data_IF_123058056179
#
_entry.id   IF_123058056179
#
_cell.length_a   1.000
_cell.length_b   1.000
_cell.length_c   1.000
_cell.angle_alpha   90.00
_cell.angle_beta   90.00
_cell.angle_gamma   90.00
#
_symmetry.space_group_name_H-M   'P 1'
#
loop_
_entity.id
_entity.type
_entity.pdbx_description
1 polymer ?
#
# COMPACT_ATOMS: atom_id res chain seq x y z
N UNK A 1 -33.03 -12.23 4.40
CA UNK A 1 -32.75 -11.10 3.88
C UNK A 1 -31.39 -10.60 4.33
N UNK A 2 -30.32 -10.81 3.22
CA UNK A 2 -29.23 -10.27 3.16
C UNK A 2 -29.15 -9.20 4.03
N UNK A 3 -28.11 -8.63 5.84
CA UNK A 3 -28.29 -7.56 5.95
C UNK A 3 -27.96 -6.45 4.85
N UNK A 4 -28.04 -5.77 4.21
CA UNK A 4 -27.95 -4.72 3.12
C UNK A 4 -26.96 -3.97 4.02
N UNK A 5 -25.47 -3.91 3.14
CA UNK A 5 -24.57 -3.32 3.80
C UNK A 5 -24.35 -1.84 3.78
N UNK A 6 -24.57 -1.22 4.43
CA UNK A 6 -24.63 0.40 4.49
C UNK A 6 -23.47 1.21 3.98
N UNK A 7 -23.30 2.23 3.79
CA UNK A 7 -21.71 2.97 2.95
C UNK A 7 -20.97 2.90 3.98
N UNK A 8 -21.80 3.12 5.59
CA UNK A 8 -20.50 3.45 6.52
C UNK A 8 -19.89 1.99 6.94
N UNK A 9 -20.66 0.63 6.71
CA UNK A 9 -20.41 -0.59 6.88
C UNK A 9 -18.99 -1.00 5.82
N UNK A 10 -19.55 -0.42 4.47
CA UNK A 10 -18.78 -0.95 3.15
C UNK A 10 -17.64 -0.15 3.47
N UNK A 11 -17.36 1.16 4.26
CA UNK A 11 -16.44 1.75 4.01
C UNK A 11 -15.18 0.98 5.31
N UNK A 12 -16.03 1.00 6.46
CA UNK A 12 -15.57 -0.10 7.55
C UNK A 12 -14.62 -1.21 6.76
N UNK A 13 -15.28 -2.03 6.21
CA UNK A 13 -14.92 -2.98 5.27
C UNK A 13 -13.72 -3.19 4.53
N UNK A 14 -13.97 -1.86 3.88
CA UNK A 14 -12.50 -1.48 2.80
C UNK A 14 -11.72 -1.28 3.16
N UNK A 15 -11.43 -0.84 5.15
CA UNK A 15 -10.40 0.18 5.73
C UNK A 15 -9.30 -0.57 5.63
N UNK A 16 -9.14 -2.40 5.14
CA UNK A 16 -8.16 -3.31 5.33
C UNK A 16 -6.85 -2.77 4.00
N UNK A 17 -7.40 -2.84 3.16
CA UNK A 17 -7.04 -2.35 1.46
C UNK A 17 -5.57 -1.45 2.21
N UNK A 18 -6.14 -0.10 2.46
CA UNK A 18 -4.87 1.18 2.66
C UNK A 18 -4.25 0.82 3.80
N UNK A 19 -4.61 0.17 5.16
CA UNK A 19 -4.21 -0.05 6.17
C UNK A 19 -2.79 -1.22 5.25
N UNK A 20 -2.98 -2.04 5.16
CA UNK A 20 -1.89 -3.22 4.48
C UNK A 20 -1.16 -2.53 3.09
N UNK A 21 -1.46 -1.84 2.75
CA UNK A 21 -0.81 -0.94 1.67
C UNK A 21 -0.31 0.27 2.00
N UNK A 22 -0.48 0.52 3.26
CA UNK A 22 0.70 1.49 4.04
C UNK A 22 1.52 0.81 5.02
N UNK A 23 1.20 -0.44 5.80
CA UNK A 23 2.90 -1.32 5.80
C UNK A 23 3.38 -1.86 5.06
N UNK A 24 2.87 -2.05 3.97
CA UNK A 24 4.26 -2.68 2.82
C UNK A 24 5.05 -1.23 1.99
N UNK A 25 3.84 0.07 1.84
CA UNK A 25 4.60 0.96 1.55
C UNK A 25 5.79 1.42 3.02
N UNK A 26 5.83 1.04 4.04
CA UNK A 26 6.14 1.86 5.34
C UNK A 26 7.55 0.69 4.99
N UNK A 27 7.23 -0.76 4.95
CA UNK A 27 8.55 -1.93 4.90
C UNK A 27 9.44 -1.29 4.17
N UNK A 28 9.38 -0.88 2.91
CA UNK A 28 10.21 -0.28 1.92
C UNK A 28 10.73 0.74 2.44
N UNK A 29 10.28 2.07 3.34
CA UNK A 29 11.96 2.88 4.15
C UNK A 29 12.24 2.05 5.15
N UNK A 30 12.00 1.06 5.82
CA UNK A 30 12.82 0.52 6.54
C UNK A 30 13.89 -0.11 5.61
N UNK A 31 13.50 -0.86 5.05
CA UNK A 31 14.82 -1.71 4.13
C UNK A 31 15.49 -0.77 3.57
N UNK A 32 15.33 0.26 3.21
CA UNK A 32 16.09 1.42 2.41
C UNK A 32 16.76 2.09 2.90
N UNK A 33 16.87 2.23 4.55
CA UNK A 33 17.19 3.05 5.79
C UNK A 33 17.87 1.70 6.03
N UNK A 34 18.09 0.88 6.42
CA UNK A 34 19.16 -0.24 6.39
C UNK A 34 20.39 -0.75 5.76
N UNK A 35 19.61 -0.53 4.09
CA UNK A 35 20.75 -0.36 3.33
C UNK A 35 21.77 0.77 3.25
N UNK A 36 21.04 2.08 3.37
CA UNK A 36 21.93 3.35 3.37
C UNK A 36 23.12 3.17 4.62
N UNK A 37 22.64 2.22 5.71
CA UNK A 37 24.16 2.17 6.50
C UNK A 37 25.40 1.52 5.73
N UNK A 38 25.15 0.93 4.89
CA UNK A 38 26.18 0.18 3.92
C UNK A 38 27.06 0.81 3.19
N UNK A 39 26.35 1.95 2.91
CA UNK A 39 27.00 3.27 2.10
C UNK A 39 28.67 3.52 2.24
N UNK A 40 29.34 3.53 1.92
CA UNK A 40 30.37 4.57 1.86
C UNK A 40 30.75 5.65 1.60
N UNK A 41 30.41 6.54 2.75
CA UNK A 41 30.02 8.34 1.94
C UNK A 41 31.54 9.21 1.68
N UNK A 42 32.31 8.15 1.60
CA UNK A 42 33.65 8.41 0.82
C UNK A 42 33.50 8.57 -0.59
N UNK A 43 32.76 6.88 -0.84
CA UNK A 43 32.89 7.24 -2.34
C UNK A 43 31.73 8.49 -3.18
N UNK A 44 31.67 8.88 -4.25
CA UNK A 44 31.16 10.08 -4.88
C UNK A 44 29.68 9.26 -5.32
N UNK A 45 30.15 7.97 -5.51
CA UNK A 45 28.49 7.36 -6.28
C UNK A 45 27.71 7.08 -5.07
N UNK A 46 28.15 6.24 -3.90
CA UNK A 46 27.41 5.72 -2.99
C UNK A 46 26.84 7.00 -2.01
N UNK A 47 27.43 8.44 -2.29
CA UNK A 47 26.88 9.40 -1.67
C UNK A 47 25.45 10.13 -2.31
N UNK A 48 25.91 10.03 -3.75
CA UNK A 48 24.39 10.22 -4.71
C UNK A 48 23.68 9.19 -4.30
N UNK A 49 23.68 7.97 -4.17
CA UNK A 49 22.82 6.60 -3.61
C UNK A 49 22.01 7.25 -2.52
N UNK A 50 23.05 7.33 -1.70
CA UNK A 50 22.66 7.53 -0.14
C UNK A 50 21.31 9.17 -0.25
N UNK A 51 21.59 10.10 -0.82
CA UNK A 51 20.91 11.28 -0.90
C UNK A 51 19.46 10.96 -1.81
N UNK A 52 19.58 10.47 -2.75
CA UNK A 52 18.35 9.55 -3.30
C UNK A 52 17.26 9.02 -2.55
N UNK A 53 17.95 7.51 -1.71
CA UNK A 53 17.04 6.89 -0.84
C UNK A 53 16.73 7.63 0.40
N UNK A 54 17.67 8.65 1.20
CA UNK A 54 16.74 9.32 2.15
C UNK A 54 16.08 9.99 1.74
N UNK A 55 15.72 10.71 0.43
CA UNK A 55 14.72 11.29 -0.07
C UNK A 55 13.02 10.22 -0.47
N UNK A 56 13.83 9.01 -0.93
CA UNK A 56 12.47 7.90 -0.72
C UNK A 56 11.77 7.41 0.44
N UNK A 57 12.28 7.02 1.53
CA UNK A 57 12.72 7.14 2.71
C UNK A 57 11.62 7.72 3.66
N UNK A 58 11.67 9.25 3.31
CA UNK A 58 10.51 10.32 4.08
C UNK A 58 9.32 9.99 2.86
N UNK A 59 9.54 10.20 1.45
CA UNK A 59 8.31 9.95 1.10
C UNK A 59 7.31 8.43 1.63
N UNK A 60 8.23 7.83 1.15
CA UNK A 60 7.56 5.89 1.99
C UNK A 60 6.66 6.65 2.95
N UNK A 61 7.77 7.16 4.48
CA UNK A 61 7.10 6.84 5.62
C UNK A 61 5.82 7.68 5.78
N UNK A 62 5.82 8.82 4.97
CA UNK A 62 5.01 10.01 4.99
C UNK A 62 3.08 9.19 3.98
N UNK A 63 3.80 9.01 3.28
CA UNK A 63 2.68 7.83 2.31
C UNK A 63 1.89 6.72 3.21
N UNK A 64 2.50 6.10 3.72
CA UNK A 64 2.18 4.69 4.34
C UNK A 64 1.34 5.19 5.86
N UNK A 65 1.93 6.36 6.82
CA UNK A 65 1.00 7.15 7.66
C UNK A 65 -0.28 7.10 6.68
N UNK A 66 -0.24 8.17 5.83
CA UNK A 66 -1.33 8.53 5.48
C UNK A 66 -2.62 7.45 5.46
N UNK A 67 -1.71 6.61 5.09
CA UNK A 67 -2.62 5.07 4.47
C UNK A 67 -3.49 5.10 5.38
N UNK A 68 -2.50 4.50 6.81
CA UNK A 68 -2.70 4.27 8.02
C UNK A 68 -3.98 5.58 8.62
N UNK A 69 -3.89 6.42 8.31
CA UNK A 69 -4.53 7.68 9.24
C UNK A 69 -6.02 7.41 8.66
N UNK A 70 -5.56 6.97 6.89
CA UNK A 70 -6.93 6.95 6.17
C UNK A 70 -7.69 5.61 6.13
N UNK A 71 -7.24 4.58 6.44
CA UNK A 71 -7.57 3.52 7.01
C UNK A 71 -8.72 3.49 8.22
N UNK A 72 -8.27 4.30 9.15
CA UNK A 72 -8.30 4.05 11.05
C UNK A 72 -9.67 5.08 10.67
N UNK A 73 -10.07 5.88 9.74
CA UNK A 73 -11.17 6.82 9.38
C UNK A 73 -12.38 6.11 9.02
N UNK A 74 -11.26 5.31 7.89
CA UNK A 74 -12.78 4.16 7.24
C UNK A 74 -13.27 3.31 8.22
N UNK A 75 -12.67 2.97 9.04
CA UNK A 75 -12.96 1.92 10.16
C UNK A 75 -13.87 2.55 11.12
N UNK A 76 -13.67 4.19 11.53
CA UNK A 76 -14.68 4.65 12.45
C UNK A 76 -15.34 4.85 11.30
N UNK A 77 -15.88 4.76 10.30
CA UNK A 77 -17.47 5.10 9.83
C UNK A 77 -18.30 3.80 9.58
N UNK A 78 -17.89 3.05 10.64
CA UNK A 78 -19.02 1.91 10.72
C UNK A 78 -19.87 1.71 10.48
N UNK A 79 -20.71 3.23 11.83
CA UNK A 79 -21.80 3.36 12.20
C UNK A 79 -22.36 4.67 11.45
N UNK A 80 -21.36 5.11 10.95
CA UNK A 80 -22.09 6.03 9.70
C UNK A 80 -23.43 5.94 9.28
N UNK A 81 -24.58 6.88 9.33
CA UNK A 81 -25.86 6.67 9.22
C UNK A 81 -25.91 6.96 7.55
N UNK A 82 -26.49 5.82 6.89
CA UNK A 82 -26.42 6.52 5.49
C UNK A 82 -28.09 7.46 5.10
N UNK A 83 -26.88 8.42 4.96
CA UNK A 83 -27.98 9.68 3.72
C UNK A 83 -28.57 9.52 3.20
N UNK A 84 -29.81 10.41 2.70
CA UNK A 84 -30.59 10.09 1.81
C UNK A 84 -29.37 10.55 -0.26
N UNK A 85 -29.72 9.52 -0.86
CA UNK A 85 -28.96 9.72 -2.34
C UNK A 85 -30.10 9.68 -3.30
N UNK A 86 -29.26 10.72 -4.25
CA UNK A 86 -29.79 10.73 -5.68
C UNK A 86 -29.75 9.37 -6.36
N UNK A 87 -30.85 9.07 -5.95
CA UNK A 87 -30.88 7.51 -7.15
C UNK A 87 -30.43 7.86 -8.76
N UNK A 88 -31.12 9.30 -9.47
CA UNK A 88 -30.31 8.99 -10.70
C UNK A 88 -29.08 8.93 -10.83
N UNK A 89 -28.17 10.08 -9.78
CA UNK A 89 -27.15 9.90 -9.86
C UNK A 89 -26.38 8.37 -9.99
N UNK A 90 -26.35 8.06 -8.51
CA UNK A 90 -26.20 6.83 -7.98
C UNK A 90 -26.07 5.66 -9.52
N UNK A 91 -27.29 5.79 -9.77
CA UNK A 91 -27.67 4.94 -11.42
C UNK A 91 -27.16 5.54 -12.84
N UNK A 92 -25.96 6.46 -12.50
CA UNK A 92 -25.57 6.81 -13.80
C UNK A 92 -24.60 6.12 -14.51
N UNK A 93 -24.43 5.51 -15.69
CA UNK A 93 -23.43 5.18 -16.64
C UNK A 93 -21.96 5.62 -15.98
N UNK A 94 -21.89 6.45 -15.57
CA UNK A 94 -20.42 6.98 -15.20
C UNK A 94 -20.14 6.40 -13.94
N UNK A 95 -21.14 6.46 -13.01
CA UNK A 95 -20.93 5.80 -11.33
C UNK A 95 -20.63 4.44 -12.17
N UNK A 96 -21.47 3.77 -12.84
CA UNK A 96 -20.97 2.38 -13.20
C UNK A 96 -19.76 2.38 -13.60
N UNK A 97 -19.25 3.08 -14.92
CA UNK A 97 -17.67 2.48 -15.47
C UNK A 97 -16.87 3.59 -14.26
N UNK A 98 -16.96 3.79 -13.56
CA UNK A 98 -15.99 4.41 -11.98
C UNK A 98 -15.71 2.86 -11.32
N UNK A 99 -17.15 2.61 -11.25
CA UNK A 99 -16.43 1.13 -10.31
C UNK A 99 -15.80 0.43 -10.76
N UNK A 100 -16.57 -0.25 -12.32
CA UNK A 100 -15.92 -0.90 -13.54
C UNK A 100 -14.56 -0.79 -13.37
N UNK A 101 -14.02 0.57 -13.28
CA UNK A 101 -12.39 0.84 -13.57
C UNK A 101 -11.78 0.59 -12.22
N UNK A 102 -12.65 1.03 -10.97
CA UNK A 102 -11.64 0.67 -9.82
C UNK A 102 -11.62 -1.07 -9.58
N UNK A 103 -12.36 -2.08 -10.23
CA UNK A 103 -12.16 -3.19 -9.84
C UNK A 103 -11.35 -3.72 -10.90
N UNK A 104 -11.18 -3.07 -12.22
CA UNK A 104 -10.16 -3.74 -13.30
C UNK A 104 -8.75 -2.83 -12.37
N UNK A 105 -8.49 -2.14 -11.80
CA UNK A 105 -7.52 -1.66 -11.13
C UNK A 105 -7.01 -2.52 -10.26
N UNK A 106 -8.11 -3.20 -9.01
CA UNK A 106 -7.78 -4.04 -8.30
C UNK A 106 -6.78 -4.95 -8.74
N UNK A 107 -7.99 -6.34 -9.69
CA UNK A 107 -7.77 -6.96 -10.35
C UNK A 107 -5.70 -6.86 -10.91
N UNK A 108 -5.17 -6.01 -11.85
CA UNK A 108 -4.30 -5.60 -11.97
C UNK A 108 -3.00 -5.50 -10.58
N UNK A 109 -3.75 -4.61 -9.64
CA UNK A 109 -2.63 -4.68 -8.71
C UNK A 109 -2.23 -6.22 -8.21
N UNK A 110 -3.78 -6.99 -8.27
CA UNK A 110 -3.57 -8.23 -7.01
C UNK A 110 -2.23 -9.11 -8.62
N UNK A 111 -2.43 -9.09 -9.43
CA UNK A 111 -1.46 -9.32 -10.55
C UNK A 111 0.11 -9.11 -10.25
N UNK A 112 0.42 -7.70 -10.13
CA UNK A 112 1.61 -7.03 -9.59
C UNK A 112 2.15 -7.44 -8.52
N UNK A 113 1.09 -7.62 -7.11
CA UNK A 113 1.93 -7.97 -6.28
C UNK A 113 1.95 -9.85 -6.28
N UNK A 114 1.53 -10.33 -7.11
CA UNK A 114 1.75 -11.79 -7.24
C UNK A 114 3.30 -11.80 -8.12
N UNK A 115 3.53 -11.34 -8.69
CA UNK A 115 4.69 -11.10 -9.45
C UNK A 115 5.64 -10.16 -8.91
N UNK A 116 5.16 -9.60 -7.59
CA UNK A 116 6.05 -8.39 -6.83
C UNK A 116 6.83 -9.69 -6.03
N UNK A 117 5.93 -10.65 -5.37
CA UNK A 117 6.15 -11.77 -4.51
C UNK A 117 7.07 -12.82 -4.67
N UNK A 118 6.69 -12.95 -6.00
CA UNK A 118 7.84 -14.41 -6.26
C UNK A 118 9.01 -13.78 -6.41
N UNK A 119 9.56 -12.53 -6.76
CA UNK A 119 10.72 -11.68 -7.62
C UNK A 119 11.46 -11.97 -5.96
N UNK A 120 10.80 -10.77 -4.79
CA UNK A 120 11.16 -10.55 -3.44
C UNK A 120 11.72 -11.77 -2.88
N UNK A 121 10.85 -12.99 -3.00
CA UNK A 121 11.15 -14.37 -2.43
C UNK A 121 13.11 -14.89 -3.30
N UNK A 122 12.74 -15.03 -4.11
CA UNK A 122 14.38 -15.16 -5.04
C UNK A 122 14.95 -14.61 -4.35
N UNK A 123 15.20 -13.09 -4.06
CA UNK A 123 16.31 -12.38 -3.22
C UNK A 123 16.40 -12.35 -2.42
N UNK A 124 15.38 -12.52 -1.49
CA UNK A 124 15.23 -13.17 -0.02
C UNK A 124 15.81 -14.55 0.71
N UNK A 125 15.86 -15.38 -0.50
CA UNK A 125 16.49 -16.71 -0.81
C UNK A 125 17.84 -16.43 -1.19
N UNK A 126 18.67 -15.71 -1.91
CA UNK A 126 19.84 -15.34 -2.41
C UNK A 126 19.99 -14.63 -1.22
N UNK A 127 19.96 -14.09 -0.46
CA UNK A 127 20.18 -13.21 1.09
C UNK A 127 20.49 -14.18 1.58
N UNK A 128 19.71 -15.42 2.07
CA UNK A 128 19.60 -16.29 3.12
C UNK A 128 20.86 -16.98 2.96
N UNK A 129 21.18 -17.14 1.58
CA UNK A 129 21.88 -18.25 0.90
C UNK A 129 23.37 -17.86 1.01
N UNK A 130 23.17 -16.37 0.51
CA UNK A 130 24.86 -15.38 1.13
C UNK A 130 25.19 -15.51 2.53
N UNK A 131 24.37 -15.36 3.47
CA UNK A 131 24.74 -15.53 4.91
C UNK A 131 25.07 -16.54 5.49
N UNK A 132 24.29 -17.44 5.01
CA UNK A 132 24.40 -18.89 5.50
C UNK A 132 26.30 -19.50 5.37
N UNK A 133 26.72 -18.43 4.15
CA UNK A 133 28.18 -19.26 3.66
C UNK A 133 29.06 -18.61 3.62
N UNK A 134 28.61 -17.27 5.16
CA UNK A 134 29.70 -16.31 5.63
C UNK A 134 30.15 -16.99 7.30
N UNK A 135 29.35 -18.07 7.71
CA UNK A 135 29.36 -19.00 8.86
C UNK A 135 29.73 -20.06 8.91
#
# INVERSE_FOLDING_TARGET
MADQATCGKGLAENAALPAKLGELITSVAEVLELHMRALDRKDPAAAREYEAYATLVKEHRAIGEQLQATAQRMAGYRDLPMGRHDEKVMSDPKAFAAFERFVSIGQELVELLNRTAERDDKILAAMRAQTAARK
#
